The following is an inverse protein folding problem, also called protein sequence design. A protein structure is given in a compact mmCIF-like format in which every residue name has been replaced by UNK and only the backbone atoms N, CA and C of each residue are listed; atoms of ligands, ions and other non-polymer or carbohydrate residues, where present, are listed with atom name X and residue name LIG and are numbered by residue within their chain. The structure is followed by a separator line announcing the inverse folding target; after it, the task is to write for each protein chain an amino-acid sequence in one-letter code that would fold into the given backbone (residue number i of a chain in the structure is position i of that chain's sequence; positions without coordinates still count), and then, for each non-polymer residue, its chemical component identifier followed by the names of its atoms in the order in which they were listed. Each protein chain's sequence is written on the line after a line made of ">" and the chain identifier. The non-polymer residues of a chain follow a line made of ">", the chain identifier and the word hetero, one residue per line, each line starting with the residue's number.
data_IF_253736227745
#
_entry.id   IF_253736227745
#
_cell.length_a   1.000
_cell.length_b   1.000
_cell.length_c   1.000
_cell.angle_alpha   90.00
_cell.angle_beta   90.00
_cell.angle_gamma   90.00
#
_symmetry.space_group_name_H-M   'P 1'
#
loop_
_entity.id
_entity.type
_entity.pdbx_description
1 polymer ?
#
# COMPACT_ATOMS: atom_id res chain seq x y z
N UNK A 1 -7.13 -16.90 -56.30
CA UNK A 1 -6.06 -16.71 -56.84
C UNK A 1 -5.35 -16.16 -56.12
N UNK A 2 -4.32 -16.54 -55.10
CA UNK A 2 -4.01 -18.33 -55.63
C UNK A 2 -3.14 -18.50 -54.29
N UNK A 3 -3.46 -19.79 -53.18
CA UNK A 3 -2.67 -20.25 -52.52
C UNK A 3 -1.15 -20.64 -52.96
N UNK A 4 -0.83 -20.67 -51.97
CA UNK A 4 0.81 -21.37 -51.98
C UNK A 4 1.47 -21.46 -50.65
N UNK A 5 1.89 -23.07 -50.14
CA UNK A 5 1.91 -23.58 -48.90
C UNK A 5 3.56 -24.21 -48.55
N UNK A 6 4.47 -25.06 -47.72
CA UNK A 6 5.21 -24.35 -47.02
C UNK A 6 6.21 -24.81 -47.21
N UNK A 7 7.75 -24.42 -46.79
CA UNK A 7 9.26 -25.40 -47.13
C UNK A 7 9.49 -25.56 -45.44
N UNK A 8 8.67 -27.07 -44.89
CA UNK A 8 9.46 -27.94 -44.16
C UNK A 8 10.99 -28.37 -44.56
N UNK A 9 11.96 -27.69 -43.37
CA UNK A 9 13.07 -28.76 -43.81
C UNK A 9 13.20 -29.61 -42.54
N UNK A 10 13.96 -30.77 -42.80
CA UNK A 10 14.27 -31.91 -42.05
C UNK A 10 15.51 -32.33 -42.06
N UNK A 11 15.92 -32.56 -40.73
CA UNK A 11 16.73 -33.14 -39.31
C UNK A 11 18.57 -32.86 -40.15
N UNK A 12 19.28 -33.04 -39.41
CA UNK A 12 20.53 -33.82 -39.23
C UNK A 12 20.86 -34.18 -38.02
N UNK A 13 20.30 -35.34 -36.82
CA UNK A 13 21.05 -36.18 -35.98
C UNK A 13 22.57 -36.38 -36.68
N UNK A 14 24.10 -36.02 -36.36
CA UNK A 14 25.01 -36.97 -35.85
C UNK A 14 25.05 -37.85 -34.73
N UNK A 15 25.97 -38.69 -34.81
CA UNK A 15 25.77 -39.91 -34.04
C UNK A 15 26.84 -39.89 -32.74
N UNK A 16 26.81 -41.04 -32.03
CA UNK A 16 27.54 -41.35 -31.01
C UNK A 16 28.98 -41.81 -31.11
N UNK A 17 29.68 -41.36 -30.72
CA UNK A 17 31.36 -42.31 -30.18
C UNK A 17 31.31 -41.72 -29.15
N UNK A 18 31.54 -43.52 -28.45
CA UNK A 18 32.60 -42.78 -26.85
C UNK A 18 33.56 -42.41 -27.02
N UNK A 19 34.13 -42.30 -25.61
CA UNK A 19 35.33 -42.69 -25.64
C UNK A 19 35.18 -42.70 -24.20
N UNK A 20 35.57 -44.38 -23.26
CA UNK A 20 36.06 -44.56 -21.61
C UNK A 20 37.48 -44.31 -21.99
N UNK A 21 37.87 -43.57 -21.22
CA UNK A 21 38.84 -43.40 -20.42
C UNK A 21 38.66 -42.68 -19.05
N UNK A 22 39.28 -43.68 -17.77
CA UNK A 22 39.21 -43.11 -16.24
C UNK A 22 40.17 -42.23 -16.29
N UNK A 23 39.79 -41.05 -15.39
CA UNK A 23 40.53 -40.93 -14.34
C UNK A 23 40.23 -40.69 -12.77
N UNK A 24 41.47 -40.96 -11.93
CA UNK A 24 41.25 -41.25 -10.46
C UNK A 24 40.99 -39.83 -9.70
N UNK A 25 39.98 -39.94 -8.76
CA UNK A 25 39.54 -38.62 -7.75
C UNK A 25 40.53 -37.78 -7.22
N UNK A 26 40.05 -37.02 -7.66
CA UNK A 26 40.94 -35.49 -7.04
C UNK A 26 40.15 -35.20 -6.06
N UNK A 27 39.93 -35.57 -4.79
CA UNK A 27 39.02 -35.22 -3.83
C UNK A 27 39.96 -33.89 -3.16
N UNK A 28 39.74 -32.79 -3.49
CA UNK A 28 40.25 -31.52 -3.34
C UNK A 28 39.13 -31.37 -2.36
N UNK A 29 39.26 -31.36 -1.43
CA UNK A 29 38.61 -30.98 0.14
C UNK A 29 39.15 -29.69 0.37
N UNK A 30 37.97 -28.75 -1.06
CA UNK A 30 37.79 -27.65 0.06
C UNK A 30 37.31 -26.95 0.79
N UNK A 31 37.94 -27.06 1.82
CA UNK A 31 37.54 -26.35 3.03
C UNK A 31 37.07 -24.99 3.16
N UNK A 32 35.57 -25.30 2.75
CA UNK A 32 35.06 -23.80 2.73
C UNK A 32 34.95 -23.67 4.29
N UNK A 33 36.28 -22.88 4.65
CA UNK A 33 35.61 -22.02 5.88
C UNK A 33 34.30 -21.20 5.50
N UNK A 34 33.15 -21.75 5.55
CA UNK A 34 32.19 -20.59 5.85
C UNK A 34 32.62 -19.65 6.51
N UNK A 35 32.99 -18.59 6.84
CA UNK A 35 32.64 -17.67 7.95
C UNK A 35 31.44 -18.07 8.46
N UNK A 36 31.24 -18.53 9.72
CA UNK A 36 30.11 -18.56 10.57
C UNK A 36 30.45 -17.18 11.38
N UNK A 37 30.08 -16.33 10.21
CA UNK A 37 29.90 -15.26 10.56
C UNK A 37 28.93 -15.13 12.13
N UNK A 38 29.19 -14.66 13.78
CA UNK A 38 28.53 -15.16 14.39
C UNK A 38 27.52 -13.98 14.43
N UNK A 39 26.16 -14.80 14.38
CA UNK A 39 25.14 -14.23 14.43
C UNK A 39 25.18 -13.57 15.68
N UNK A 40 24.72 -12.57 15.59
CA UNK A 40 24.40 -11.75 17.12
C UNK A 40 23.44 -12.23 17.62
N UNK A 41 23.27 -12.16 19.31
CA UNK A 41 21.73 -12.42 19.54
C UNK A 41 21.20 -11.56 19.39
N UNK A 42 19.83 -11.65 18.70
CA UNK A 42 18.70 -10.75 19.25
C UNK A 42 18.26 -10.47 20.34
N UNK A 43 18.68 -9.02 20.16
CA UNK A 43 18.76 -7.41 21.15
C UNK A 43 17.10 -7.36 21.00
N UNK A 44 16.07 -7.66 21.70
CA UNK A 44 14.06 -7.14 21.47
C UNK A 44 13.94 -5.52 21.49
N UNK A 45 15.22 -4.90 22.42
CA UNK A 45 15.08 -3.59 22.79
C UNK A 45 15.82 -2.62 21.91
N UNK A 46 16.66 -3.10 20.73
CA UNK A 46 16.80 -2.14 19.62
C UNK A 46 15.72 -1.65 19.02
N UNK A 47 15.20 -2.23 18.53
CA UNK A 47 13.98 -1.22 17.48
C UNK A 47 13.12 -0.23 18.23
N UNK A 48 12.71 -0.56 19.72
CA UNK A 48 12.09 0.09 20.87
C UNK A 48 13.53 1.26 21.22
N UNK A 49 14.46 1.19 21.11
CA UNK A 49 15.20 2.28 21.19
C UNK A 49 15.66 2.94 19.89
N UNK A 50 15.62 2.67 18.94
CA UNK A 50 16.06 3.33 17.50
C UNK A 50 14.89 4.23 17.54
N UNK A 51 13.41 3.65 17.78
CA UNK A 51 12.12 4.57 18.44
C UNK A 51 12.01 5.89 19.03
N UNK A 52 12.89 5.46 19.95
CA UNK A 52 13.15 6.25 20.86
C UNK A 52 14.17 7.43 20.69
N UNK A 53 14.92 7.58 19.97
CA UNK A 53 16.00 8.40 19.49
C UNK A 53 15.35 8.68 17.96
N UNK A 54 14.39 8.28 17.66
CA UNK A 54 13.76 9.60 16.32
C UNK A 54 12.40 10.35 16.94
N UNK A 55 11.91 9.85 17.84
CA UNK A 55 11.04 10.74 19.06
C UNK A 55 11.89 11.71 19.41
N UNK A 56 13.00 11.92 19.88
CA UNK A 56 14.21 12.67 20.78
C UNK A 56 14.61 13.78 19.45
N UNK A 57 14.23 13.42 17.90
CA UNK A 57 15.18 14.00 16.76
C UNK A 57 16.47 13.77 16.57
N UNK A 58 16.78 12.62 17.18
CA UNK A 58 18.06 11.81 16.89
C UNK A 58 18.20 10.69 15.44
N UNK A 59 17.47 11.34 14.27
CA UNK A 59 17.07 10.28 13.38
C UNK A 59 18.20 9.64 12.81
N UNK A 60 19.24 10.19 12.56
CA UNK A 60 20.56 9.71 11.96
C UNK A 60 21.21 8.44 13.05
N UNK A 61 21.24 9.02 14.13
CA UNK A 61 21.95 8.51 15.41
C UNK A 61 20.80 6.75 15.44
N UNK A 62 19.37 7.02 15.02
CA UNK A 62 18.46 6.14 15.24
C UNK A 62 18.87 4.89 13.76
N UNK A 63 18.88 5.48 12.91
CA UNK A 63 19.15 4.53 11.34
C UNK A 63 20.72 4.02 11.51
N UNK A 64 21.40 4.67 12.17
CA UNK A 64 22.61 4.08 12.23
C UNK A 64 22.88 2.96 13.22
N UNK A 65 22.41 3.60 14.24
CA UNK A 65 22.28 2.02 15.16
C UNK A 65 21.74 0.83 15.12
N UNK A 66 20.35 0.94 13.88
CA UNK A 66 19.74 0.09 13.08
C UNK A 66 20.89 -0.79 11.88
N UNK A 67 20.95 0.49 11.55
CA UNK A 67 22.31 -0.61 10.05
C UNK A 67 23.46 -1.39 11.19
N UNK A 68 24.25 -0.62 12.07
CA UNK A 68 25.32 -1.39 12.83
C UNK A 68 24.42 -2.90 13.06
N UNK A 69 23.29 -2.66 13.85
CA UNK A 69 22.93 -4.13 14.90
C UNK A 69 22.50 -5.19 13.76
N UNK A 70 21.91 -4.65 12.54
CA UNK A 70 21.32 -5.41 11.42
C UNK A 70 22.47 -5.98 11.04
N UNK A 71 23.67 -5.62 10.65
CA UNK A 71 24.66 -6.04 10.30
C UNK A 71 25.39 -7.66 11.39
N UNK A 72 25.22 -7.07 12.06
CA UNK A 72 25.80 -8.57 13.01
C UNK A 72 23.57 -9.63 13.60
N UNK A 73 22.86 -8.77 13.35
CA UNK A 73 21.45 -9.55 13.66
C UNK A 73 20.66 -9.56 12.78
N UNK A 74 21.06 -10.02 11.06
CA UNK A 74 20.06 -9.86 10.38
C UNK A 74 18.76 -10.90 10.45
N UNK A 75 18.92 -11.70 11.05
CA UNK A 75 17.42 -12.06 11.38
C UNK A 75 16.29 -11.61 12.23
N UNK A 76 16.81 -10.25 12.78
CA UNK A 76 15.93 -9.36 13.67
C UNK A 76 14.46 -8.77 12.61
N UNK A 77 13.84 -9.42 12.27
CA UNK A 77 12.54 -8.90 11.54
C UNK A 77 12.40 -7.86 11.98
N UNK A 78 11.85 -7.32 13.32
CA UNK A 78 11.67 -5.93 14.39
C UNK A 78 12.36 -4.78 13.93
N UNK A 79 13.70 -5.39 14.30
CA UNK A 79 14.64 -4.21 13.66
C UNK A 79 14.98 -3.78 12.37
N UNK A 80 14.50 -4.83 11.50
CA UNK A 80 14.30 -4.17 10.00
C UNK A 80 12.96 -4.03 9.06
N UNK A 81 12.01 -4.14 10.40
CA UNK A 81 10.47 -3.54 10.06
C UNK A 81 10.76 -1.76 10.46
N UNK A 82 11.38 -1.69 11.44
CA UNK A 82 11.51 -0.21 12.17
C UNK A 82 12.60 0.40 10.89
N UNK A 83 13.84 0.07 10.55
CA UNK A 83 14.62 0.61 9.55
C UNK A 83 13.54 0.81 8.39
N UNK A 84 12.99 0.00 7.77
CA UNK A 84 11.78 0.33 6.66
C UNK A 84 10.70 1.22 6.71
N UNK A 85 10.43 1.80 8.32
CA UNK A 85 9.26 2.45 8.29
C UNK A 85 10.38 3.68 8.06
N UNK A 86 11.63 3.98 9.18
CA UNK A 86 12.09 5.12 8.72
C UNK A 86 12.61 5.49 7.41
N UNK A 87 13.13 4.96 6.31
CA UNK A 87 13.05 5.33 4.91
C UNK A 87 11.88 5.72 4.01
N UNK A 88 10.54 5.23 4.84
CA UNK A 88 9.47 5.20 4.55
C UNK A 88 8.92 6.83 4.82
N UNK A 89 9.48 6.86 5.92
CA UNK A 89 9.03 8.37 6.52
C UNK A 89 10.10 9.50 6.04
N UNK A 90 11.24 9.20 5.61
CA UNK A 90 11.91 10.23 5.22
C UNK A 90 11.67 10.52 3.47
N UNK A 91 11.26 9.53 2.74
CA UNK A 91 10.77 9.59 1.85
C UNK A 91 9.32 10.24 1.64
N UNK A 92 8.24 10.74 2.93
CA UNK A 92 7.48 11.66 3.13
C UNK A 92 7.91 12.91 3.29
N UNK A 93 9.14 13.58 4.16
CA UNK A 93 9.30 14.08 4.22
C UNK A 93 9.94 14.68 3.34
N UNK A 94 10.82 13.81 2.59
CA UNK A 94 11.05 14.66 1.18
C UNK A 94 9.73 15.35 -0.02
N UNK A 95 8.79 14.72 0.14
CA UNK A 95 7.95 15.44 -0.43
C UNK A 95 6.78 17.02 0.12
N UNK A 96 6.98 16.55 1.82
CA UNK A 96 7.19 17.99 2.37
C UNK A 96 7.84 19.26 2.30
N UNK A 97 9.17 18.53 2.18
CA UNK A 97 10.39 20.17 1.57
C UNK A 97 10.41 20.01 0.13
N UNK A 98 9.11 19.97 -0.73
CA UNK A 98 8.90 20.18 -2.11
C UNK A 98 10.31 19.47 -2.96
N UNK A 99 10.03 18.07 -2.59
CA UNK A 99 11.09 17.44 -3.49
C UNK A 99 12.65 17.80 -3.35
N UNK A 100 12.92 18.59 -2.56
CA UNK A 100 14.68 18.74 -2.27
C UNK A 100 14.83 18.06 -1.21
N UNK A 101 16.11 17.50 -1.44
CA UNK A 101 16.69 16.82 -0.33
C UNK A 101 18.09 16.17 -1.45
N UNK A 102 19.04 15.57 -0.79
CA UNK A 102 19.97 14.57 -1.14
C UNK A 102 19.67 13.44 -0.06
N UNK A 103 19.98 12.09 -0.69
CA UNK A 103 19.43 11.65 -1.91
C UNK A 103 18.20 11.88 -2.23
N UNK A 104 17.38 11.93 -3.15
CA UNK A 104 16.29 11.66 -3.88
C UNK A 104 15.15 10.81 -2.66
N UNK A 105 13.78 10.81 -2.82
CA UNK A 105 12.88 10.61 -2.05
C UNK A 105 12.18 8.85 -2.75
N UNK A 106 12.62 9.09 -4.10
CA UNK A 106 12.90 7.85 -4.86
C UNK A 106 13.85 6.01 -4.17
N UNK A 107 15.02 7.10 -4.13
CA UNK A 107 16.39 6.04 -3.29
C UNK A 107 15.59 5.64 -1.96
N UNK A 108 15.12 6.45 -1.21
CA UNK A 108 14.77 6.40 0.35
C UNK A 108 13.23 5.29 -0.11
N UNK A 109 12.37 5.12 -0.92
CA UNK A 109 11.35 3.90 -1.66
C UNK A 109 12.33 2.70 -1.42
N UNK A 110 13.46 2.61 -2.30
CA UNK A 110 13.54 1.37 -2.63
C UNK A 110 14.71 1.15 -1.13
N UNK A 111 15.09 2.10 -0.74
CA UNK A 111 16.03 1.60 0.94
C UNK A 111 14.80 0.87 1.87
N UNK A 112 13.65 1.30 1.90
CA UNK A 112 12.25 1.13 2.31
C UNK A 112 11.87 -0.35 2.26
N UNK A 113 11.24 -0.28 0.57
CA UNK A 113 11.38 -1.32 0.34
C UNK A 113 12.44 -2.66 0.66
N UNK A 114 13.04 -2.73 0.45
CA UNK A 114 14.50 -3.51 0.41
C UNK A 114 14.49 -4.30 2.13
N UNK A 115 14.32 -3.17 3.34
CA UNK A 115 13.82 -3.42 4.62
C UNK A 115 12.91 -4.15 4.71
N UNK A 116 11.91 -3.68 4.22
CA UNK A 116 10.58 -4.28 4.24
C UNK A 116 10.14 -5.51 3.74
N UNK A 117 11.08 -5.90 2.39
CA UNK A 117 11.04 -7.13 2.04
C UNK A 117 11.91 -8.31 2.99
N UNK A 118 13.23 -7.93 4.02
CA UNK A 118 13.68 -8.41 5.11
C UNK A 118 12.60 -8.80 5.91
N UNK A 119 11.74 -7.89 6.48
CA UNK A 119 10.97 -7.64 7.68
C UNK A 119 9.44 -8.76 7.28
N UNK A 120 9.40 -8.98 5.99
CA UNK A 120 8.53 -9.55 5.10
C UNK A 120 8.81 -11.75 5.28
N UNK A 121 9.80 -11.34 4.56
CA UNK A 121 10.58 -12.55 4.74
C UNK A 121 10.54 -13.13 6.37
N UNK A 122 11.28 -12.35 7.44
CA UNK A 122 11.31 -13.06 9.12
C UNK A 122 9.47 -12.86 9.47
N UNK A 123 8.72 -12.80 8.60
CA UNK A 123 7.45 -13.06 8.65
C UNK A 123 6.59 -12.03 10.03
N UNK A 124 7.67 -10.68 9.72
CA UNK A 124 6.83 -9.73 10.96
C UNK A 124 5.23 -8.99 10.19
N UNK A 125 4.32 -9.32 11.00
CA UNK A 125 3.31 -9.10 11.00
C UNK A 125 2.39 -7.85 9.70
N UNK A 126 3.66 -7.14 10.17
CA UNK A 126 2.96 -6.00 9.67
C UNK A 126 3.82 -5.14 8.08
N UNK A 127 4.92 -5.85 8.14
CA UNK A 127 6.16 -5.94 6.83
C UNK A 127 4.84 -5.63 5.68
N UNK A 128 4.27 -6.94 5.83
CA UNK A 128 3.14 -6.68 4.15
C UNK A 128 2.44 -5.23 3.68
N UNK A 129 2.22 -4.75 4.99
CA UNK A 129 1.33 -3.59 5.15
C UNK A 129 2.04 -2.41 4.67
N UNK A 130 3.22 -2.09 5.09
CA UNK A 130 4.53 -1.14 5.11
C UNK A 130 4.77 -1.22 4.12
N UNK A 131 5.43 -2.40 3.53
CA UNK A 131 5.47 -2.50 1.76
C UNK A 131 5.32 -2.23 1.03
N UNK A 132 3.40 -2.20 1.30
CA UNK A 132 2.22 -2.20 0.15
C UNK A 132 2.20 -0.61 0.51
N UNK A 133 2.44 -0.11 1.65
CA UNK A 133 2.18 1.57 1.45
C UNK A 133 3.64 2.03 0.67
N UNK A 134 4.92 1.39 0.93
CA UNK A 134 5.90 1.95 -0.13
C UNK A 134 5.42 1.93 -1.57
N UNK A 135 4.64 0.94 -2.25
CA UNK A 135 4.18 0.92 -3.06
C UNK A 135 3.54 2.06 -3.82
N UNK A 136 2.21 2.46 -2.95
CA UNK A 136 1.38 2.97 -3.23
C UNK A 136 2.54 4.59 -3.06
N UNK A 137 3.22 4.78 -2.47
CA UNK A 137 3.95 6.12 -2.41
C UNK A 137 5.35 6.44 -3.55
N UNK A 138 5.46 5.34 -3.99
CA UNK A 138 5.67 4.78 -5.25
C UNK A 138 4.88 5.58 -6.92
N UNK A 139 3.69 4.64 -6.64
CA UNK A 139 2.80 5.40 -7.65
C UNK A 139 2.37 6.75 -7.31
N UNK A 140 2.31 7.63 -6.10
CA UNK A 140 2.06 8.64 -5.87
C UNK A 140 3.09 9.28 -6.81
N UNK A 141 4.51 9.19 -6.45
CA UNK A 141 5.41 9.43 -7.75
C UNK A 141 5.27 9.61 -9.32
N UNK A 142 4.44 8.18 -9.11
CA UNK A 142 4.15 7.81 -11.01
C UNK A 142 2.93 9.24 -11.41
N UNK A 143 2.44 9.63 -10.33
CA UNK A 143 1.00 10.52 -10.20
C UNK A 143 1.91 12.06 -10.50
N UNK A 144 2.51 12.52 -10.07
CA UNK A 144 3.14 13.83 -10.04
C UNK A 144 4.45 13.94 -11.02
N UNK A 145 4.83 12.66 -11.69
CA UNK A 145 5.93 12.78 -12.86
C UNK A 145 4.45 12.41 -13.59
N UNK A 146 3.27 11.74 -14.54
CA UNK A 146 2.76 11.54 -15.32
C UNK A 146 1.38 11.19 -15.48
N UNK A 147 0.87 12.07 -14.50
CA UNK A 147 -0.69 12.38 -14.13
C UNK A 147 -1.27 11.17 -13.27
N UNK A 148 -2.32 11.61 -13.15
CA UNK A 148 -3.64 10.46 -12.75
C UNK A 148 -3.86 9.50 -13.71
N UNK A 149 -4.29 9.76 -14.97
CA UNK A 149 -4.65 9.30 -16.23
C UNK A 149 -3.25 7.76 -16.50
N UNK A 150 -2.28 8.56 -16.34
CA UNK A 150 -0.96 7.22 -16.20
C UNK A 150 -0.51 6.24 -15.30
N UNK A 151 -1.01 6.82 -14.41
CA UNK A 151 -0.97 5.78 -12.98
C UNK A 151 -2.05 5.09 -12.98
N UNK A 152 -3.32 4.91 -13.16
CA UNK A 152 -3.89 4.26 -13.43
C UNK A 152 -3.85 2.70 -13.85
N UNK A 153 -2.63 2.35 -14.88
CA UNK A 153 -2.24 1.45 -14.78
C UNK A 153 -0.84 1.50 -14.14
N UNK A 154 -0.34 1.88 -13.70
CA UNK A 154 0.93 1.57 -12.45
C UNK A 154 0.64 0.01 -11.61
N UNK A 155 1.07 -0.33 -11.83
CA UNK A 155 1.05 -2.16 -11.08
C UNK A 155 2.23 -1.92 -10.09
N UNK A 156 2.06 -2.62 -9.18
CA UNK A 156 3.19 -2.73 -7.94
C UNK A 156 4.23 -3.48 -8.68
N UNK A 157 5.72 -3.77 -8.15
CA UNK A 157 6.52 -4.43 -8.80
C UNK A 157 5.92 -5.76 -8.68
N UNK A 158 6.60 -6.68 -9.50
CA UNK A 158 6.06 -8.27 -9.57
C UNK A 158 6.90 -9.17 -8.20
N UNK A 159 7.74 -8.62 -7.80
CA UNK A 159 8.46 -9.02 -6.41
C UNK A 159 7.20 -8.92 -5.32
N UNK A 160 6.43 -7.34 -5.29
CA UNK A 160 6.02 -6.85 -4.20
C UNK A 160 4.81 -8.41 -3.54
N UNK A 161 4.91 -8.76 -2.08
CA UNK A 161 4.19 -9.48 -1.69
C UNK A 161 2.60 -9.55 -1.54
N UNK A 162 1.55 -10.24 -1.46
CA UNK A 162 0.61 -9.98 -1.96
C UNK A 162 -0.11 -9.43 -0.46
N UNK A 163 -1.13 -8.38 -0.79
CA UNK A 163 -1.75 -7.95 0.10
C UNK A 163 -2.32 -8.42 0.96
N UNK A 164 -2.87 -8.62 2.14
CA UNK A 164 -3.96 -9.44 2.96
C UNK A 164 -4.91 -8.86 2.08
N UNK A 165 -5.88 -10.14 1.87
CA UNK A 165 -7.15 -10.22 1.36
C UNK A 165 -8.62 -9.43 1.84
N UNK A 166 -8.42 -9.23 3.45
CA UNK A 166 -9.03 -8.11 4.16
C UNK A 166 -8.36 -6.54 3.70
N UNK A 167 -7.57 -6.19 3.85
CA UNK A 167 -7.61 -5.24 3.56
C UNK A 167 -7.83 -4.63 1.77
N UNK A 168 -7.83 -5.63 0.72
CA UNK A 168 -8.16 -5.36 -0.63
C UNK A 168 -9.79 -5.49 -0.31
N UNK A 169 -10.08 -6.82 0.16
CA UNK A 169 -11.64 -6.24 0.41
C UNK A 169 -12.33 -4.95 1.12
N UNK A 170 -11.68 -3.85 2.18
CA UNK A 170 -11.47 -3.18 2.48
C UNK A 170 -11.64 -1.93 1.35
N UNK A 171 -10.39 -1.92 0.37
CA UNK A 171 -10.53 -1.19 -0.68
C UNK A 171 -11.54 -1.34 -1.99
N UNK A 172 -11.75 -2.53 -2.24
CA UNK A 172 -13.29 -2.94 -2.78
C UNK A 172 -14.37 -2.20 -2.53
N UNK A 173 -14.37 -2.07 -1.42
CA UNK A 173 -15.76 -1.60 -0.54
C UNK A 173 -16.14 -0.40 -0.22
N UNK A 174 -14.89 0.35 -0.16
CA UNK A 174 -14.50 1.93 -0.27
C UNK A 174 -14.70 2.39 -1.35
N UNK A 175 -14.03 1.72 -2.53
CA UNK A 175 -14.34 2.21 -4.14
C UNK A 175 -16.06 1.63 -4.60
N UNK A 176 -16.50 0.85 -3.98
CA UNK A 176 -17.92 0.54 -4.96
C UNK A 176 -18.89 0.99 -4.07
N UNK A 177 -18.88 1.87 -2.71
CA UNK A 177 -19.24 2.93 -1.81
C UNK A 177 -19.41 4.20 -2.96
N UNK A 178 -18.75 4.43 -2.79
CA UNK A 178 -18.44 5.94 -4.00
C UNK A 178 -19.15 6.08 -5.36
N UNK A 179 -19.93 6.45 -5.58
CA UNK A 179 -20.73 6.57 -7.48
C UNK A 179 -19.55 6.67 -7.97
N UNK A 180 -19.64 6.14 -9.16
CA UNK A 180 -19.09 6.31 -10.23
C UNK A 180 -18.73 7.80 -11.09
N UNK A 181 -18.11 7.88 -11.58
CA UNK A 181 -17.17 9.24 -11.99
C UNK A 181 -16.47 10.34 -10.35
N UNK A 182 -16.86 9.58 -9.13
CA UNK A 182 -16.37 10.48 -7.96
C UNK A 182 -15.28 10.41 -7.08
N UNK A 183 -14.87 11.43 -6.81
CA UNK A 183 -13.77 11.65 -5.98
C UNK A 183 -13.96 11.14 -4.89
N UNK A 184 -12.88 10.06 -4.42
CA UNK A 184 -13.13 9.66 -3.00
C UNK A 184 -11.89 9.58 -2.28
N UNK A 185 -11.80 11.05 -1.22
CA UNK A 185 -11.21 11.26 -0.22
C UNK A 185 -10.96 9.84 0.96
N UNK A 186 -9.03 9.64 1.00
CA UNK A 186 -9.39 8.44 2.04
C UNK A 186 -9.11 9.39 3.12
N UNK A 187 -8.62 9.04 4.24
CA UNK A 187 -8.51 9.86 5.60
C UNK A 187 -7.55 9.42 6.40
N UNK A 188 -6.42 8.12 5.97
CA UNK A 188 -5.89 7.09 6.37
C UNK A 188 -4.53 6.53 5.55
N UNK A 189 -3.29 6.09 5.61
CA UNK A 189 -2.64 5.39 4.83
C UNK A 189 -3.42 3.85 4.66
N UNK A 190 -3.76 3.55 5.51
CA UNK A 190 -4.40 2.07 5.86
C UNK A 190 -5.49 2.21 4.99
N UNK A 191 -6.63 3.08 4.47
CA UNK A 191 -7.62 3.41 3.40
C UNK A 191 -6.86 3.57 2.15
N UNK A 192 -6.06 4.33 2.20
CA UNK A 192 -5.30 4.92 0.72
C UNK A 192 -4.66 3.41 0.26
N UNK A 193 -3.66 3.10 0.86
CA UNK A 193 -3.14 1.43 0.62
C UNK A 193 -4.25 0.50 0.08
N UNK A 194 -5.61 0.99 1.03
CA UNK A 194 -6.60 -0.44 0.84
C UNK A 194 -7.60 -0.24 -0.54
N UNK A 195 -7.55 1.52 -0.74
CA UNK A 195 -8.01 1.48 -2.35
C UNK A 195 -7.48 1.65 -3.43
N UNK A 196 -5.82 1.52 -3.22
CA UNK A 196 -5.10 1.70 -4.20
C UNK A 196 -4.87 0.05 -4.67
N UNK A 197 -4.59 -0.79 -3.55
CA UNK A 197 -4.83 -2.11 -3.93
C UNK A 197 -6.44 -2.87 -4.62
N UNK A 198 -7.31 -2.27 -3.78
CA UNK A 198 -8.74 -2.35 -4.17
C UNK A 198 -8.88 -1.89 -5.82
N UNK A 199 -8.40 -1.09 -6.20
CA UNK A 199 -8.57 -0.68 -7.64
C UNK A 199 -7.47 -1.62 -8.65
N UNK A 200 -6.86 -1.86 -8.03
CA UNK A 200 -5.73 -2.95 -9.07
C UNK A 200 -6.56 -4.45 -9.51
N UNK A 201 -7.28 -5.31 -8.52
CA UNK A 201 -7.77 -6.13 -8.41
C UNK A 201 -9.58 -5.76 -9.84
N UNK A 202 -9.53 -4.70 -10.24
CA UNK A 202 -10.85 -4.39 -10.75
C UNK A 202 -10.46 -3.82 -12.38
N UNK A 203 -12.08 -3.73 -13.03
CA UNK A 203 -11.71 -3.03 -14.31
C UNK A 203 -11.62 -2.04 -13.85
N UNK A 204 -10.86 -0.74 -14.23
CA UNK A 204 -10.41 0.12 -13.57
C UNK A 204 -11.92 1.32 -13.22
N UNK A 205 -12.29 1.50 -12.27
CA UNK A 205 -12.83 2.32 -11.40
C UNK A 205 -13.26 3.45 -11.86
N UNK A 206 -14.18 4.24 -12.19
CA UNK A 206 -13.93 5.28 -12.12
C UNK A 206 -14.40 6.28 -10.91
N UNK A 207 -13.17 6.40 -10.29
CA UNK A 207 -13.42 6.82 -8.70
C UNK A 207 -11.95 7.35 -8.92
N UNK A 208 -11.77 8.69 -8.21
CA UNK A 208 -10.65 9.36 -8.57
C UNK A 208 -10.47 9.42 -6.89
N UNK A 209 -9.36 8.40 -6.39
CA UNK A 209 -8.56 8.81 -4.92
C UNK A 209 -7.92 9.99 -4.74
N UNK A 210 -7.76 10.62 -3.21
CA UNK A 210 -7.33 11.62 -3.25
C UNK A 210 -6.84 11.53 -2.04
N UNK A 211 -5.63 12.40 -1.59
CA UNK A 211 -5.13 11.98 -0.29
C UNK A 211 -5.06 13.64 0.20
N UNK A 212 -5.84 13.95 0.66
CA UNK A 212 -6.35 15.38 1.48
C UNK A 212 -4.80 16.29 2.17
N UNK A 213 -4.23 15.03 2.95
CA UNK A 213 -2.85 15.43 3.23
C UNK A 213 -1.48 16.18 2.34
N UNK A 214 -1.84 15.26 1.31
CA UNK A 214 -0.61 15.39 0.45
C UNK A 214 -1.01 16.93 -0.83
N UNK A 215 -2.16 17.05 -0.63
CA UNK A 215 -2.73 17.91 -1.39
C UNK A 215 -2.69 19.19 -0.66
N UNK A 216 -2.90 19.44 0.47
CA UNK A 216 -2.42 20.41 1.11
C UNK A 216 -0.84 20.70 1.09
N UNK A 217 -0.14 19.61 1.71
CA UNK A 217 1.02 19.83 1.50
C UNK A 217 2.60 19.92 0.28
N UNK A 218 1.86 19.05 -0.53
CA UNK A 218 2.71 18.23 -1.66
C UNK A 218 2.01 19.31 -2.82
N UNK A 219 3.04 20.39 -3.21
CA UNK A 219 2.55 21.29 -4.53
C UNK A 219 2.54 20.50 -5.82
N UNK A 220 3.79 19.56 -6.19
CA UNK A 220 3.54 18.24 -7.47
C UNK A 220 2.65 17.62 -7.53
N UNK A 221 1.75 17.18 -6.34
CA UNK A 221 0.67 16.58 -5.96
C UNK A 221 -0.31 16.97 -5.95
N UNK A 222 -0.64 17.98 -5.47
CA UNK A 222 -1.30 18.85 -5.74
C UNK A 222 -1.61 19.82 -7.01
N UNK A 223 -0.85 19.92 -7.90
CA UNK A 223 -1.16 20.54 -9.39
C UNK A 223 -1.74 19.26 -9.89
N UNK A 224 -1.29 18.03 -9.52
CA UNK A 224 -2.17 16.51 -10.68
C UNK A 224 -3.33 16.47 -10.58
N UNK A 225 -3.26 16.46 -8.97
CA UNK A 225 -5.26 15.80 -8.87
C UNK A 225 -5.47 16.82 -8.88
N UNK A 226 -5.65 18.33 -8.94
CA UNK A 226 -6.22 19.71 -9.35
C UNK A 226 -6.41 19.20 -10.88
N UNK A 227 -5.44 19.45 -11.82
CA UNK A 227 -5.62 18.46 -12.93
C UNK A 227 -6.61 17.95 -13.33
N UNK A 228 -6.75 17.33 -12.50
CA UNK A 228 -7.51 15.15 -12.54
C UNK A 228 -8.82 15.68 -12.03
N UNK A 229 -9.16 16.93 -11.17
CA UNK A 229 -10.13 17.49 -11.31
C UNK A 229 -10.73 18.28 -11.44
N UNK A 230 -10.39 18.85 -12.85
CA UNK A 230 -10.63 19.83 -13.48
C UNK A 230 -10.51 21.52 -12.66
N UNK A 231 -10.02 21.64 -11.93
CA UNK A 231 -9.78 22.83 -10.54
C UNK A 231 -8.54 23.32 -10.70
N UNK A 232 -8.48 24.43 -10.15
CA UNK A 232 -7.51 25.03 -10.36
C UNK A 232 -6.60 24.97 -8.79
N UNK A 233 -5.23 24.76 -9.15
CA UNK A 233 -4.43 24.24 -8.12
C UNK A 233 -3.67 25.28 -6.78
N UNK A 234 -4.24 26.28 -6.63
CA UNK A 234 -3.78 27.07 -6.21
C UNK A 234 -5.18 27.49 -4.57
N UNK A 235 -5.81 26.51 -5.62
CA UNK A 235 -7.37 26.44 -4.37
C UNK A 235 -7.04 25.49 -3.24
N UNK A 236 -7.47 25.77 -1.57
CA UNK A 236 -7.14 24.61 -0.92
C UNK A 236 -7.89 22.86 -1.10
N UNK A 237 -7.51 22.42 0.11
CA UNK A 237 -8.22 21.12 -1.21
C UNK A 237 -10.03 21.33 -0.66
N UNK A 238 -10.68 22.17 0.53
CA UNK A 238 -11.77 22.02 0.59
C UNK A 238 -12.50 22.97 -0.56
N UNK A 239 -11.81 23.99 -0.80
CA UNK A 239 -12.55 24.65 -1.68
C UNK A 239 -12.43 24.21 -3.21
N UNK A 240 -11.12 23.57 -3.29
CA UNK A 240 -11.26 22.32 -4.57
C UNK A 240 -12.41 21.27 -4.58
N UNK A 241 -12.46 20.74 -3.75
CA UNK A 241 -13.39 19.93 -3.59
C UNK A 241 -15.03 20.55 -4.01
N UNK A 242 -14.90 21.71 -3.26
CA UNK A 242 -16.38 22.17 -3.18
C UNK A 242 -16.52 22.51 -4.77
N UNK A 243 -16.01 23.35 -5.56
CA UNK A 243 -15.53 23.34 -6.49
C UNK A 243 -15.90 22.35 -7.59
N UNK A 244 -15.26 20.88 -6.97
CA UNK A 244 -15.43 19.40 -7.96
C UNK A 244 -17.20 19.45 -7.61
N UNK A 245 -17.41 19.45 -6.58
CA UNK A 245 -18.75 18.93 -6.16
C UNK A 245 -19.82 19.18 -7.44
N UNK A 246 -19.84 19.99 -7.71
CA UNK A 246 -20.82 20.29 -9.21
C UNK A 246 -21.34 19.62 -10.27
N UNK A 247 -19.98 19.43 -10.29
CA UNK A 247 -19.73 18.63 -11.74
C UNK A 247 -19.81 16.96 -11.38
N UNK A 248 -19.15 16.46 -10.20
CA UNK A 248 -18.51 15.06 -9.86
C UNK A 248 -19.08 14.65 -8.16
N UNK A 249 -19.66 13.75 -7.86
CA UNK A 249 -20.03 13.00 -6.26
C UNK A 249 -19.02 13.17 -5.95
N UNK A 250 -18.71 13.81 -4.37
CA UNK A 250 -17.46 13.63 -3.75
C UNK A 250 -18.19 12.69 -2.80
N UNK A 251 -16.82 11.72 -2.06
CA UNK A 251 -16.94 10.92 -1.07
C UNK A 251 -16.17 10.83 0.06
N UNK A 252 -16.36 10.87 1.11
CA UNK A 252 -15.91 11.09 2.33
C UNK A 252 -15.97 9.43 2.96
N UNK A 253 -14.43 8.80 2.90
CA UNK A 253 -13.98 7.56 3.69
C UNK A 253 -14.55 7.74 4.97
N UNK A 254 -14.85 6.76 5.73
CA UNK A 254 -15.00 6.72 7.32
C UNK A 254 -14.37 7.25 8.26
N UNK A 255 -12.76 7.91 7.66
CA UNK A 255 -12.01 8.15 8.53
C UNK A 255 -11.30 9.80 8.20
N UNK A 256 -11.76 9.87 7.54
CA UNK A 256 -11.65 11.32 6.88
C UNK A 256 -11.89 12.63 7.78
N UNK A 257 -10.40 12.93 7.86
CA UNK A 257 -11.02 14.43 8.55
C UNK A 257 -11.78 15.39 8.01
N UNK A 258 -12.94 15.88 8.41
CA UNK A 258 -13.58 17.07 8.57
C UNK A 258 -13.09 18.19 8.15
N UNK A 259 -11.98 18.63 8.75
CA UNK A 259 -11.26 20.02 8.24
C UNK A 259 -10.96 19.70 6.89
N UNK A 260 -10.67 19.00 6.35
CA UNK A 260 -10.39 18.76 5.03
C UNK A 260 -11.93 19.00 3.92
N UNK A 261 -13.08 18.66 4.27
CA UNK A 261 -14.07 18.34 3.65
C UNK A 261 -15.02 19.42 3.27
N UNK A 262 -15.50 19.82 2.39
CA UNK A 262 -16.43 21.19 1.98
C UNK A 262 -17.37 21.29 3.01
N UNK A 263 -18.16 22.10 3.06
CA UNK A 263 -19.43 22.51 3.62
C UNK A 263 -20.67 22.44 2.88
N UNK A 264 -20.74 20.50 2.87
CA UNK A 264 -21.74 20.50 1.60
C UNK A 264 -22.72 19.44 2.79
N UNK A 265 -24.31 19.31 2.03
CA UNK A 265 -24.81 18.30 2.96
C UNK A 265 -24.15 17.21 2.32
N UNK A 266 -24.24 15.92 3.41
CA UNK A 266 -23.83 14.95 3.54
C UNK A 266 -24.33 13.62 3.47
N UNK A 267 -24.59 12.86 2.71
CA UNK A 267 -25.74 11.67 3.09
C UNK A 267 -24.60 10.15 2.98
N UNK A 268 -25.03 9.69 4.15
CA UNK A 268 -24.59 8.27 4.27
C UNK A 268 -24.94 7.61 2.69
N UNK A 269 -23.68 6.95 1.91
CA UNK A 269 -24.17 5.76 1.11
C UNK A 269 -23.13 4.38 1.23
N UNK A 270 -23.53 3.37 1.91
CA UNK A 270 -22.56 2.21 2.58
C UNK A 270 -21.73 2.70 3.08
N UNK A 271 -20.21 2.47 2.91
CA UNK A 271 -19.69 2.60 3.93
C UNK A 271 -18.82 4.24 4.14
N UNK A 272 -19.09 5.08 2.86
CA UNK A 272 -18.99 6.41 2.34
C UNK A 272 -20.25 7.20 2.90
N UNK A 273 -19.36 8.96 3.02
CA UNK A 273 -20.54 9.78 2.77
C UNK A 273 -20.61 10.45 1.70
N UNK A 274 -21.41 10.63 1.18
CA UNK A 274 -21.80 11.01 -0.51
C UNK A 274 -22.19 12.83 -0.70
N UNK A 275 -21.83 13.83 -1.33
CA UNK A 275 -22.04 14.76 -1.33
C UNK A 275 -23.57 14.83 -2.44
N UNK A 276 -23.53 13.87 -3.13
CA UNK A 276 -24.78 13.55 -4.22
C UNK A 276 -24.97 12.00 -4.13
N UNK A 277 -26.26 12.23 -4.43
CA UNK A 277 -26.59 10.41 -4.95
C UNK A 277 -25.90 10.21 -6.65
N UNK A 278 -25.67 9.54 -6.92
CA UNK A 278 -25.21 8.76 -8.52
C UNK A 278 -25.44 7.57 -8.16
N UNK A 279 -25.70 6.77 -9.29
CA UNK A 279 -24.75 5.43 -9.92
C UNK A 279 -24.41 4.90 -9.24
N UNK A 280 -25.45 3.80 -8.55
CA UNK A 280 -24.77 2.91 -7.75
C UNK A 280 -23.72 1.84 -8.10
N UNK A 281 -22.25 2.21 -8.03
CA UNK A 281 -21.23 0.76 -8.33
C UNK A 281 -21.55 -0.40 -8.26
N UNK A 282 -21.53 -1.03 -9.36
CA UNK A 282 -22.11 -2.31 -9.75
C UNK A 282 -21.48 -3.61 -8.39
N UNK A 283 -20.87 -3.01 -7.78
CA UNK A 283 -20.69 -3.87 -6.34
C UNK A 283 -21.04 -4.33 -5.24
N UNK A 284 -21.44 -5.23 -4.38
CA UNK A 284 -21.97 -5.55 -3.03
C UNK A 284 -20.95 -5.32 -1.99
N UNK A 285 -21.31 -4.41 -1.04
CA UNK A 285 -20.52 -4.93 0.53
C UNK A 285 -20.00 -6.36 0.64
N UNK A 286 -18.63 -6.20 0.37
CA UNK A 286 -18.37 -8.18 1.21
C UNK A 286 -17.78 -8.16 2.59
N UNK A 287 -17.96 -8.98 3.33
CA UNK A 287 -16.52 -8.61 4.88
C UNK A 287 -16.13 -10.54 5.11
N UNK A 288 -16.14 -10.99 3.97
CA UNK A 288 -15.71 -12.34 4.52
C UNK A 288 -14.73 -12.97 4.51
N UNK A 289 -13.54 -11.49 3.60
CA UNK A 289 -11.88 -11.55 3.90
C UNK A 289 -11.61 -11.54 5.48
N UNK A 290 -12.22 -10.14 5.92
CA UNK A 290 -12.01 -9.67 7.41
C UNK A 290 -12.80 -10.74 8.43
N UNK A 291 -13.75 -11.11 8.33
CA UNK A 291 -14.31 -12.42 9.36
C UNK A 291 -12.97 -13.80 9.07
N UNK A 292 -12.58 -14.02 7.91
CA UNK A 292 -11.88 -15.51 7.91
C UNK A 292 -10.48 -14.60 8.62
N UNK A 293 -10.14 -13.63 8.65
CA UNK A 293 -8.73 -12.90 9.03
C UNK A 293 -9.07 -13.29 11.02
N UNK A 294 -10.11 -12.41 11.36
CA UNK A 294 -10.57 -12.28 12.53
C UNK A 294 -10.71 -13.43 13.35
N UNK A 295 -10.80 -14.65 12.86
CA UNK A 295 -10.68 -16.00 13.16
C UNK A 295 -9.36 -16.70 13.73
N UNK A 296 -8.75 -16.12 12.60
CA UNK A 296 -7.63 -16.35 12.33
C UNK A 296 -6.71 -15.69 13.45
N UNK A 297 -7.69 -14.23 14.00
CA UNK A 297 -6.93 -13.96 15.55
C UNK A 297 -5.51 -13.82 15.62
N UNK A 298 -4.91 -12.88 14.50
CA UNK A 298 -3.28 -12.57 15.23
C UNK A 298 -2.72 -11.05 14.87
N UNK A 299 -3.45 -10.48 13.41
CA UNK A 299 -2.82 -9.12 13.57
C UNK A 299 -3.69 -7.74 13.46
N UNK A 300 -2.83 -7.38 13.97
CA UNK A 300 -3.29 -5.65 14.65
C UNK A 300 -3.55 -5.18 13.55
N UNK A 301 -3.70 -5.61 12.29
CA UNK A 301 -4.37 -4.87 10.81
C UNK A 301 -5.64 -4.78 10.93
N UNK A 302 -6.27 -5.78 11.06
CA UNK A 302 -7.43 -6.72 11.08
C UNK A 302 -8.21 -5.54 11.97
N UNK A 303 -7.85 -5.70 13.21
CA UNK A 303 -8.72 -4.31 14.47
C UNK A 303 -8.69 -2.85 13.90
N UNK A 304 -7.36 -2.71 13.17
CA UNK A 304 -7.44 -1.24 12.42
C UNK A 304 -8.54 -0.85 11.27
N UNK A 305 -8.80 -2.41 10.59
CA UNK A 305 -9.91 -2.63 8.65
C UNK A 305 -11.03 -2.43 9.97
N UNK A 306 -11.56 -3.51 11.12
CA UNK A 306 -12.72 -3.28 11.55
C UNK A 306 -12.65 -2.05 12.52
N UNK A 307 -12.26 -1.19 12.76
CA UNK A 307 -11.80 0.78 13.19
C UNK A 307 -12.80 0.98 11.75
N UNK A 308 -12.51 0.74 10.55
CA UNK A 308 -12.43 1.83 9.46
C UNK A 308 -14.18 1.20 9.07
N UNK A 309 -14.55 0.23 9.91
CA UNK A 309 -16.03 -0.43 9.37
C UNK A 309 -17.05 0.08 10.54
N UNK A 310 -16.19 0.17 12.19
CA UNK A 310 -16.48 0.70 12.76
C UNK A 310 -17.09 1.97 12.97
N UNK A 311 -16.19 2.69 11.93
CA UNK A 311 -16.45 4.41 11.89
C UNK A 311 -17.52 4.57 10.86
N UNK A 312 -17.50 3.85 9.37
CA UNK A 312 -18.44 3.49 8.91
C UNK A 312 -20.06 3.71 9.59
N UNK A 313 -20.25 2.60 10.11
CA UNK A 313 -21.85 2.06 11.18
C UNK A 313 -21.56 3.61 11.59
N UNK A 314 -20.76 4.22 12.53
CA UNK A 314 -21.21 5.37 13.25
C UNK A 314 -21.75 6.43 12.29
N UNK A 315 -21.82 6.48 11.00
CA UNK A 315 -22.31 7.61 10.07
C UNK A 315 -23.01 6.69 9.65
N UNK A 316 -23.52 5.76 9.20
CA UNK A 316 -24.54 5.10 8.58
C UNK A 316 -25.19 3.77 9.11
N UNK A 317 -26.07 3.94 10.16
CA UNK A 317 -26.69 2.54 10.72
C UNK A 317 -27.13 2.10 9.97
N UNK A 318 -27.75 2.20 8.75
CA UNK A 318 -28.19 0.99 7.71
C UNK A 318 -26.95 -0.01 7.26
N UNK A 319 -25.60 0.09 8.25
CA UNK A 319 -24.51 -0.83 7.88
C UNK A 319 -24.91 -2.16 9.37
N UNK A 320 -25.79 -1.61 10.36
CA UNK A 320 -25.43 -2.21 11.39
C UNK A 320 -26.38 -3.85 11.01
N UNK A 321 -27.10 -4.05 10.09
CA UNK A 321 -27.75 -4.76 10.15
C UNK A 321 -27.05 -5.95 9.01
N UNK A 322 -26.14 -5.59 8.25
CA UNK A 322 -25.67 -6.56 7.76
C UNK A 322 -24.06 -6.68 8.71
N UNK A 323 -23.58 -5.69 8.80
CA UNK A 323 -22.36 -5.44 10.22
C UNK A 323 -23.11 -6.87 11.36
N UNK A 324 -23.70 -7.25 12.25
CA UNK A 324 -24.62 -7.34 13.42
C UNK A 324 -24.41 -9.03 12.38
N UNK A 325 -24.37 -9.21 11.33
CA UNK A 325 -24.93 -10.64 10.91
C UNK A 325 -23.66 -11.44 10.69
N UNK A 326 -22.71 -10.55 10.62
CA UNK A 326 -20.94 -11.09 10.02
C UNK A 326 -20.05 -10.63 11.38
N UNK A 327 -20.45 -9.85 11.89
CA UNK A 327 -20.09 -10.18 13.58
C UNK A 327 -20.08 -10.71 14.98
N UNK A 328 -21.62 -10.92 14.50
CA UNK A 328 -22.32 -11.47 15.79
C UNK A 328 -22.49 -11.11 16.82
N UNK A 329 -21.53 -11.90 18.21
CA UNK A 329 -21.82 -11.00 19.47
C UNK A 329 -20.90 -9.57 19.58
N UNK A 330 -19.90 -9.85 19.01
CA UNK A 330 -19.36 -8.80 18.66
C UNK A 330 -19.39 -7.56 17.91
N UNK A 331 -20.61 -6.99 17.98
CA UNK A 331 -21.38 -5.88 16.99
C UNK A 331 -20.23 -4.40 17.31
N UNK A 332 -20.00 -3.80 15.90
CA UNK A 332 -19.52 -2.26 15.99
C UNK A 332 -20.01 -1.75 17.23
N UNK A 333 -19.57 -0.62 18.14
CA UNK A 333 -20.29 -0.11 19.45
C UNK A 333 -21.17 0.82 19.08
N UNK A 334 -21.38 1.44 17.92
CA UNK A 334 -22.41 1.89 16.94
C UNK A 334 -23.94 0.95 16.49
N UNK A 335 -23.59 -0.18 16.61
CA UNK A 335 -24.39 -0.69 16.49
C UNK A 335 -25.18 -1.76 17.65
N UNK A 336 -24.84 -1.42 18.97
CA UNK A 336 -25.78 -2.30 19.94
C UNK A 336 -26.48 -0.90 20.19
#
# INVERSE_FOLDING_TARGET
>A
MALTPPSAVVRHRPARSGWTRGVLPVLLALSAASPLAAQGAIDPNVAPRAAALEREGERQMAVDLLGHYLATAPDDGRAWLQLGRFYLFDARDWHLHGHRGDPDGLLYLDFAATALDQAVRLSVDSGVVFRGVTEVDRALVTIEVSGWDASRYARPRPDTPPMPAYIVELGANLLTSCPSGGVLLTGSDLEAVSVWYGSLHRTPLDVLPIRPDLYATDSVYRLRMAAAMGVDPALPVQRALAAVADSRPICLSPTTDLAAAPALAWEPHRMVRVSRRGAVGAGTLSVTALIQASRQGRSPWVRDVQGVYDAAARNNALLCGSLLTFFGDTPPPACR
#
